data_IF_161041681236
#
_entry.id   IF_161041681236
#
_cell.length_a   1.000
_cell.length_b   1.000
_cell.length_c   1.000
_cell.angle_alpha   90.00
_cell.angle_beta   90.00
_cell.angle_gamma   90.00
#
_symmetry.space_group_name_H-M   'P 1'
#
loop_
_entity.id
_entity.type
_entity.pdbx_description
1 polymer ?
#
# COMPACT_ATOMS: atom_id res chain seq x y z
N UNK A 1 30.08 69.36 80.25
CA UNK A 1 29.20 68.00 79.44
C UNK A 1 29.68 67.89 78.45
N UNK A 2 30.52 67.64 77.55
CA UNK A 2 29.93 67.32 75.85
C UNK A 2 30.34 66.13 75.66
N UNK A 3 29.10 65.90 75.12
CA UNK A 3 28.50 64.73 74.41
C UNK A 3 28.94 64.62 72.98
N UNK A 4 30.72 63.37 72.85
CA UNK A 4 30.53 63.17 71.21
C UNK A 4 30.35 62.06 70.46
N UNK A 5 29.44 63.00 69.59
CA UNK A 5 28.90 61.65 68.58
C UNK A 5 29.61 61.16 68.12
N UNK A 6 29.91 59.91 67.45
CA UNK A 6 30.76 58.85 66.82
C UNK A 6 30.21 58.68 65.37
N UNK A 7 31.17 58.88 64.31
CA UNK A 7 30.42 58.43 63.05
C UNK A 7 29.74 57.19 62.49
N UNK A 8 28.73 57.43 62.06
CA UNK A 8 28.39 56.49 61.47
C UNK A 8 28.70 55.81 59.92
N UNK A 9 29.59 54.77 60.00
CA UNK A 9 30.21 53.64 59.04
C UNK A 9 28.95 53.93 57.93
N UNK A 10 28.98 54.19 56.73
CA UNK A 10 28.32 53.61 55.11
C UNK A 10 28.80 52.89 54.86
N UNK A 11 28.44 51.37 55.13
CA UNK A 11 28.42 50.17 54.75
C UNK A 11 28.09 50.20 53.38
N UNK A 12 29.23 50.75 51.90
CA UNK A 12 29.28 50.84 50.98
C UNK A 12 28.69 48.98 50.05
N UNK A 13 27.42 48.95 49.81
CA UNK A 13 26.68 47.81 49.11
C UNK A 13 27.99 47.45 47.68
N UNK A 14 28.79 46.30 48.14
CA UNK A 14 28.96 45.68 46.49
C UNK A 14 27.84 45.19 45.76
N UNK A 15 27.44 46.06 45.06
CA UNK A 15 26.44 45.85 43.88
C UNK A 15 27.38 45.18 42.83
N UNK A 16 27.11 43.79 42.65
CA UNK A 16 27.61 43.11 42.05
C UNK A 16 27.71 43.81 40.10
N UNK A 17 29.24 43.41 40.27
CA UNK A 17 29.36 43.56 38.38
C UNK A 17 29.22 41.91 37.86
N UNK A 18 28.73 41.29 38.55
CA UNK A 18 28.35 40.18 37.59
C UNK A 18 26.50 40.50 36.73
N UNK A 19 26.08 41.61 37.23
CA UNK A 19 24.65 41.55 36.54
C UNK A 19 24.12 41.71 35.32
N UNK A 20 25.57 42.92 34.30
CA UNK A 20 25.19 43.37 33.29
C UNK A 20 25.36 41.78 31.83
N UNK A 21 26.56 40.99 32.66
CA UNK A 21 27.19 39.78 32.01
C UNK A 21 26.36 38.64 31.77
N UNK A 22 25.71 38.20 33.07
CA UNK A 22 24.44 37.75 33.01
C UNK A 22 23.14 38.19 32.65
N UNK A 23 23.08 39.05 32.43
CA UNK A 23 21.67 39.77 31.35
C UNK A 23 22.14 39.52 29.92
N UNK A 24 23.55 39.59 29.25
CA UNK A 24 23.82 39.31 28.05
C UNK A 24 23.72 37.95 28.01
N UNK A 25 24.36 37.22 28.85
CA UNK A 25 24.52 35.42 28.42
C UNK A 25 22.87 34.98 28.04
N UNK A 26 21.88 35.33 29.11
CA UNK A 26 20.34 34.87 29.14
C UNK A 26 19.93 35.01 27.73
N UNK A 27 20.10 36.56 27.32
CA UNK A 27 19.85 37.30 26.17
C UNK A 27 20.41 36.17 24.65
N UNK A 28 21.86 36.19 24.77
CA UNK A 28 22.31 35.24 23.89
C UNK A 28 21.73 33.96 24.14
N UNK A 29 21.21 33.05 25.24
CA UNK A 29 20.81 31.75 24.86
C UNK A 29 19.22 31.97 24.42
N UNK A 30 18.92 33.49 24.59
CA UNK A 30 17.33 33.16 24.61
C UNK A 30 17.25 32.97 22.82
N UNK A 31 18.15 33.65 22.20
CA UNK A 31 18.73 33.67 20.78
C UNK A 31 19.12 33.05 20.13
N UNK A 32 19.73 31.89 20.89
CA UNK A 32 19.92 30.53 20.45
C UNK A 32 18.96 29.52 20.49
N UNK A 33 18.24 29.85 21.40
CA UNK A 33 17.20 29.18 21.53
C UNK A 33 15.99 29.29 20.45
N UNK A 34 15.63 30.41 20.24
CA UNK A 34 14.88 30.72 19.12
C UNK A 34 15.41 30.17 17.57
N UNK A 35 16.47 30.82 17.28
CA UNK A 35 17.44 29.67 16.51
C UNK A 35 16.91 27.88 15.79
N UNK A 36 17.48 27.23 17.68
CA UNK A 36 17.53 26.00 17.65
C UNK A 36 15.68 25.53 17.46
N UNK A 37 15.12 26.21 17.98
CA UNK A 37 13.57 26.34 17.63
C UNK A 37 13.16 26.28 16.05
N UNK A 38 13.79 27.33 15.23
CA UNK A 38 13.84 27.53 14.18
C UNK A 38 14.20 26.90 13.28
N UNK A 39 14.98 26.44 13.52
CA UNK A 39 15.79 24.70 12.66
C UNK A 39 15.46 23.75 12.92
N UNK A 40 14.48 23.19 14.16
CA UNK A 40 13.58 22.01 14.35
C UNK A 40 12.34 22.05 13.38
N UNK A 41 12.08 23.28 13.32
CA UNK A 41 10.66 23.42 12.89
C UNK A 41 10.71 23.21 11.10
N UNK A 42 11.85 23.78 10.75
CA UNK A 42 12.82 23.57 9.69
C UNK A 42 13.00 22.11 8.90
N UNK A 43 13.36 21.43 10.23
CA UNK A 43 13.65 19.94 9.78
C UNK A 43 13.02 19.36 9.60
N UNK A 44 11.54 19.73 10.66
CA UNK A 44 10.69 18.75 10.66
C UNK A 44 9.70 18.99 9.30
N UNK A 45 9.55 20.19 8.57
CA UNK A 45 9.06 20.16 7.33
C UNK A 45 9.62 20.08 6.47
N UNK A 46 11.00 19.99 6.04
CA UNK A 46 11.76 18.66 5.24
C UNK A 46 11.54 17.29 5.37
N UNK A 47 11.35 16.74 6.80
CA UNK A 47 10.65 15.50 7.13
C UNK A 47 9.74 15.31 6.48
N UNK A 48 8.86 15.79 6.97
CA UNK A 48 7.35 15.70 6.67
C UNK A 48 7.04 16.41 5.10
N UNK A 49 7.82 16.74 4.13
CA UNK A 49 8.15 16.64 2.94
C UNK A 49 8.62 15.95 2.00
N UNK A 50 9.43 15.05 2.53
CA UNK A 50 10.15 13.82 1.92
C UNK A 50 9.60 12.66 2.75
N UNK A 51 9.16 12.66 3.19
CA UNK A 51 8.14 11.51 4.07
C UNK A 51 6.40 11.17 3.56
N UNK A 52 5.82 12.35 3.33
CA UNK A 52 4.53 11.78 3.11
C UNK A 52 4.54 12.30 1.55
N UNK A 53 5.31 12.17 0.74
CA UNK A 53 4.88 12.27 -0.71
C UNK A 53 5.31 11.52 -1.84
N UNK A 54 6.18 10.75 -1.63
CA UNK A 54 6.92 10.14 -2.62
C UNK A 54 7.15 8.54 -2.31
N UNK A 55 7.31 7.93 -0.95
CA UNK A 55 7.81 6.75 -0.83
C UNK A 55 6.83 5.57 -1.41
N UNK A 56 5.57 5.75 -2.03
CA UNK A 56 4.73 4.32 -2.45
C UNK A 56 3.99 5.11 -3.88
N UNK A 57 5.06 4.97 -4.82
CA UNK A 57 4.41 5.00 -6.13
C UNK A 57 4.24 3.53 -6.44
N UNK A 58 2.47 3.57 -6.42
CA UNK A 58 2.62 1.76 -7.02
C UNK A 58 2.46 1.75 -8.46
N UNK A 59 3.10 0.68 -8.64
CA UNK A 59 3.21 1.20 -9.82
C UNK A 59 2.33 0.82 -10.74
N UNK A 60 1.79 1.25 -11.85
CA UNK A 60 0.44 1.70 -12.98
C UNK A 60 0.64 0.58 -13.63
N UNK A 61 -0.05 -0.34 -13.45
CA UNK A 61 -0.78 -1.78 -14.19
C UNK A 61 -1.11 -1.44 -15.54
N UNK A 62 -0.53 -1.95 -16.55
CA UNK A 62 -1.44 -1.90 -18.34
C UNK A 62 -1.93 -3.27 -18.11
N UNK A 63 -3.22 -3.32 -18.84
CA UNK A 63 -4.10 -4.66 -18.49
C UNK A 63 -4.82 -4.32 -20.31
N UNK A 64 -5.15 -5.84 -20.88
CA UNK A 64 -5.35 -5.46 -22.38
C UNK A 64 -6.55 -5.51 -21.69
N UNK A 65 -7.65 -5.29 -23.10
CA UNK A 65 -9.05 -5.22 -23.24
C UNK A 65 -9.68 -6.89 -22.38
N UNK A 66 -10.29 -6.68 -21.22
CA UNK A 66 -11.05 -7.92 -20.61
C UNK A 66 -11.91 -8.30 -22.04
N UNK A 67 -12.28 -9.87 -21.92
CA UNK A 67 -13.35 -10.91 -22.50
C UNK A 67 -14.57 -10.60 -22.10
N UNK A 68 -15.59 -9.98 -22.47
CA UNK A 68 -16.87 -10.17 -22.36
C UNK A 68 -17.20 -11.33 -23.33
N UNK A 69 -18.23 -12.17 -22.82
CA UNK A 69 -18.79 -13.47 -23.24
C UNK A 69 -19.88 -13.11 -23.06
N UNK A 70 -21.38 -13.02 -24.46
CA UNK A 70 -22.40 -13.25 -24.56
C UNK A 70 -23.12 -14.55 -25.52
N UNK A 71 -24.29 -14.25 -25.65
CA UNK A 71 -24.69 -15.51 -26.07
C UNK A 71 -25.08 -14.89 -27.67
N UNK A 72 -24.76 -15.73 -28.73
CA UNK A 72 -24.21 -15.12 -29.88
C UNK A 72 -23.07 -14.55 -30.31
N UNK A 73 -22.58 -14.83 -29.41
CA UNK A 73 -20.58 -14.05 -29.97
C UNK A 73 -20.07 -15.12 -30.89
N UNK A 74 -19.71 -14.79 -31.77
CA UNK A 74 -18.64 -15.04 -32.78
C UNK A 74 -17.36 -15.03 -31.74
N UNK A 75 -17.32 -16.41 -31.17
CA UNK A 75 -16.10 -16.91 -30.63
C UNK A 75 -16.02 -18.51 -30.43
N UNK A 76 -14.75 -18.67 -31.53
CA UNK A 76 -14.45 -20.53 -31.00
C UNK A 76 -14.04 -21.17 -30.09
N UNK A 77 -14.66 -21.78 -29.50
CA UNK A 77 -14.10 -22.66 -28.12
C UNK A 77 -12.43 -23.07 -27.99
N UNK A 78 -11.43 -23.13 -29.23
CA UNK A 78 -10.09 -23.24 -28.69
C UNK A 78 -9.51 -21.64 -28.68
N UNK A 79 -10.20 -20.49 -28.96
CA UNK A 79 -9.52 -19.21 -28.74
C UNK A 79 -10.10 -18.83 -27.38
N UNK A 80 -11.09 -19.34 -27.15
CA UNK A 80 -12.05 -18.74 -25.76
C UNK A 80 -10.75 -19.77 -25.13
N UNK A 81 -10.67 -21.44 -24.78
CA UNK A 81 -9.34 -21.87 -24.56
C UNK A 81 -7.81 -21.09 -24.11
N UNK A 82 -7.45 -20.75 -25.31
CA UNK A 82 -6.62 -20.03 -25.16
C UNK A 82 -6.36 -18.72 -24.60
N UNK A 83 -7.18 -17.85 -24.33
CA UNK A 83 -7.59 -16.83 -23.69
C UNK A 83 -7.38 -17.11 -21.99
N UNK A 84 -8.32 -18.21 -21.45
CA UNK A 84 -7.97 -19.02 -20.11
C UNK A 84 -6.76 -19.42 -19.62
N UNK A 85 -5.71 -19.90 -21.15
CA UNK A 85 -4.85 -20.12 -20.83
C UNK A 85 -3.73 -18.91 -20.66
N UNK A 86 -4.00 -17.83 -21.21
CA UNK A 86 -3.23 -17.08 -21.28
C UNK A 86 -3.21 -16.01 -19.92
N UNK A 87 -4.76 -16.07 -18.90
CA UNK A 87 -4.81 -15.67 -18.47
C UNK A 87 -4.42 -16.31 -16.87
N UNK A 88 -3.85 -17.69 -17.42
CA UNK A 88 -3.20 -18.80 -16.08
C UNK A 88 -4.42 -19.30 -15.66
N UNK A 89 -5.79 -20.08 -16.03
CA UNK A 89 -6.28 -20.91 -15.34
C UNK A 89 -6.15 -22.52 -15.79
N UNK A 90 -6.19 -23.10 -14.25
CA UNK A 90 -6.10 -24.29 -14.10
C UNK A 90 -7.35 -24.96 -14.69
N UNK A 91 -6.26 -25.79 -15.07
CA UNK A 91 -7.73 -27.34 -15.69
C UNK A 91 -8.05 -28.07 -14.57
N UNK A 92 -8.97 -28.35 -14.34
CA UNK A 92 -9.20 -29.39 -13.10
C UNK A 92 -10.27 -29.62 -13.50
N UNK A 93 -10.63 -31.28 -13.08
CA UNK A 93 -11.90 -31.99 -13.64
C UNK A 93 -13.41 -31.63 -13.04
N UNK A 94 -12.78 -30.87 -11.86
CA UNK A 94 -14.24 -29.70 -10.99
C UNK A 94 -13.61 -28.63 -10.34
N UNK A 95 -14.65 -27.55 -11.04
CA UNK A 95 -14.30 -26.30 -10.78
C UNK A 95 -14.66 -25.97 -9.28
N UNK A 96 -13.12 -26.21 -8.59
CA UNK A 96 -12.99 -25.82 -6.89
C UNK A 96 -13.26 -24.55 -6.22
N UNK A 97 -12.41 -23.47 -7.31
CA UNK A 97 -12.14 -21.97 -7.18
C UNK A 97 -11.96 -20.93 -8.08
N UNK A 98 -11.62 -19.86 -7.76
CA UNK A 98 -11.50 -18.91 -8.87
C UNK A 98 -9.88 -18.90 -9.68
N UNK A 99 -10.03 -18.98 -10.66
CA UNK A 99 -8.88 -19.43 -11.72
C UNK A 99 -8.94 -20.62 -11.91
N UNK A 100 -9.59 -21.64 -12.20
CA UNK A 100 -10.05 -23.00 -12.08
C UNK A 100 -11.07 -22.73 -13.50
N UNK A 101 -10.77 -23.75 -14.19
CA UNK A 101 -11.38 -24.36 -15.19
C UNK A 101 -11.62 -25.63 -15.74
N UNK A 102 -12.92 -26.16 -16.06
CA UNK A 102 -13.32 -27.74 -16.57
C UNK A 102 -13.94 -27.59 -18.30
N UNK A 103 -13.34 -28.81 -18.55
CA UNK A 103 -13.57 -28.36 -20.55
C UNK A 103 -14.39 -29.90 -20.29
N UNK A 104 -16.16 -29.99 -20.62
CA UNK A 104 -16.48 -31.39 -20.88
C UNK A 104 -17.33 -31.19 -22.20
N UNK A 105 -16.55 -31.40 -23.34
CA UNK A 105 -17.03 -31.48 -25.04
C UNK A 105 -17.03 -30.11 -25.02
N UNK A 106 -17.87 -29.24 -25.09
CA UNK A 106 -18.37 -28.29 -25.70
C UNK A 106 -19.04 -27.09 -24.28
N UNK A 107 -18.95 -27.69 -23.37
CA UNK A 107 -19.70 -26.87 -22.76
C UNK A 107 -18.23 -27.12 -21.13
N UNK A 108 -18.02 -25.76 -21.06
CA UNK A 108 -16.61 -24.79 -20.28
C UNK A 108 -17.48 -24.50 -19.20
N UNK A 109 -16.86 -25.07 -18.07
CA UNK A 109 -17.23 -24.28 -16.70
C UNK A 109 -16.07 -24.08 -15.96
N UNK A 110 -16.16 -22.64 -15.69
CA UNK A 110 -15.38 -21.37 -15.42
C UNK A 110 -15.77 -21.30 -13.42
N UNK A 111 -14.61 -20.83 -12.97
CA UNK A 111 -14.29 -19.68 -11.78
C UNK A 111 -13.61 -18.56 -12.13
N UNK A 112 -14.41 -17.19 -12.73
CA UNK A 112 -13.65 -16.24 -12.85
C UNK A 112 -13.00 -15.78 -11.52
N UNK A 113 -11.87 -14.95 -11.94
CA UNK A 113 -11.47 -14.17 -10.42
C UNK A 113 -11.70 -12.47 -10.38
N UNK A 114 -12.01 -12.33 -9.10
CA UNK A 114 -12.91 -10.69 -8.91
C UNK A 114 -11.65 -9.99 -9.31
N UNK A 115 -12.33 -9.01 -10.41
CA UNK A 115 -11.24 -7.88 -10.55
C UNK A 115 -12.26 -6.68 -10.05
N UNK A 116 -11.21 -4.88 -10.10
CA UNK A 116 -11.72 -3.68 -9.76
C UNK A 116 -11.38 -3.48 -11.19
N UNK A 117 -12.48 -2.85 -11.99
CA UNK A 117 -12.66 -2.25 -13.19
C UNK A 117 -12.77 -0.87 -12.92
N UNK A 118 -12.73 0.25 -13.60
CA UNK A 118 -13.09 1.29 -13.30
C UNK A 118 -14.73 1.81 -12.98
N UNK A 119 -15.55 0.79 -13.15
CA UNK A 119 -17.04 1.39 -12.99
C UNK A 119 -17.13 0.84 -11.79
N UNK A 120 -16.42 -0.13 -11.37
CA UNK A 120 -16.64 -0.89 -10.22
C UNK A 120 -15.78 -2.19 -9.69
N UNK A 121 -16.08 -3.02 -8.88
CA UNK A 121 -15.76 -4.08 -8.81
C UNK A 121 -16.73 -5.14 -8.93
N UNK A 122 -15.92 -6.34 -9.64
CA UNK A 122 -17.16 -7.38 -9.70
C UNK A 122 -16.67 -8.79 -9.39
N UNK A 123 -17.36 -9.37 -8.80
CA UNK A 123 -16.94 -10.53 -8.26
C UNK A 123 -16.62 -11.57 -8.55
N UNK A 124 -15.69 -12.76 -8.17
CA UNK A 124 -15.90 -13.99 -8.67
C UNK A 124 -16.84 -14.32 -8.79
N UNK A 125 -17.13 -15.57 -9.66
CA UNK A 125 -18.03 -16.21 -10.26
C UNK A 125 -18.25 -17.35 -10.98
N UNK A 126 -18.57 -17.93 -10.39
CA UNK A 126 -18.82 -19.64 -11.64
C UNK A 126 -19.85 -18.95 -13.18
N UNK A 127 -19.36 -19.73 -13.76
CA UNK A 127 -19.94 -19.34 -15.06
C UNK A 127 -19.70 -20.75 -15.92
N UNK A 128 -20.58 -20.86 -16.49
CA UNK A 128 -21.21 -22.29 -17.60
C UNK A 128 -21.33 -21.66 -18.73
N UNK A 129 -20.07 -22.30 -20.34
CA UNK A 129 -20.55 -21.25 -21.26
C UNK A 129 -20.19 -22.50 -22.33
N UNK A 130 -21.25 -22.85 -23.11
CA UNK A 130 -21.96 -23.66 -24.04
C UNK A 130 -21.47 -23.52 -25.52
N UNK A 131 -20.91 -24.07 -26.00
CA UNK A 131 -20.33 -23.72 -27.68
C UNK A 131 -20.55 -24.37 -28.93
N UNK A 132 -21.46 -23.91 -29.82
CA UNK A 132 -21.98 -24.37 -30.72
C UNK A 132 -21.66 -23.96 -31.83
N UNK A 133 -20.41 -25.16 -32.87
CA UNK A 133 -19.53 -24.55 -33.90
C UNK A 133 -18.59 -22.99 -33.21
N UNK A 134 -18.52 -21.82 -34.00
CA UNK A 134 -17.72 -21.19 -33.69
C UNK A 134 -18.35 -19.92 -32.33
N UNK A 135 -19.76 -20.42 -32.25
CA UNK A 135 -20.93 -19.11 -31.60
C UNK A 135 -20.70 -19.70 -29.57
N UNK A 136 -20.54 -18.92 -28.95
CA UNK A 136 -21.45 -18.91 -27.46
C UNK A 136 -22.41 -19.19 -28.09
N UNK A 137 -23.44 -20.42 -28.02
CA UNK A 137 -24.51 -20.95 -27.52
C UNK A 137 -25.40 -21.03 -26.42
N UNK A 138 -24.48 -20.72 -25.30
CA UNK A 138 -25.60 -20.74 -23.85
C UNK A 138 -24.40 -19.96 -23.27
N UNK A 139 -24.80 -18.96 -22.00
CA UNK A 139 -24.02 -18.37 -20.90
C UNK A 139 -24.64 -18.57 -19.18
N UNK A 140 -23.96 -19.00 -18.69
CA UNK A 140 -25.09 -19.54 -17.40
C UNK A 140 -24.39 -19.36 -16.34
N UNK A 141 -25.13 -19.33 -15.01
CA UNK A 141 -24.05 -19.44 -13.51
C UNK A 141 -24.21 -20.61 -13.36
N UNK A 142 -23.33 -20.37 -12.00
CA UNK A 142 -23.01 -21.71 -11.81
C UNK A 142 -24.11 -22.64 -11.08
N UNK A 143 -25.24 -21.81 -10.58
CA UNK A 143 -26.45 -22.28 -9.89
C UNK A 143 -27.32 -22.46 -11.28
N UNK A 144 -27.30 -22.27 -12.78
CA UNK A 144 -28.04 -22.75 -13.37
C UNK A 144 -29.06 -21.39 -13.89
N UNK A 145 -28.47 -20.25 -13.42
CA UNK A 145 -29.39 -18.75 -14.01
C UNK A 145 -28.90 -18.42 -15.12
N UNK A 146 -29.44 -17.78 -16.29
CA UNK A 146 -29.15 -17.59 -17.30
C UNK A 146 -28.49 -15.69 -16.75
N UNK A 147 -26.99 -15.51 -17.42
CA UNK A 147 -26.45 -14.47 -17.74
C UNK A 147 -26.23 -13.90 -19.12
N UNK A 148 -26.61 -12.57 -18.93
CA UNK A 148 -26.82 -11.87 -19.87
C UNK A 148 -25.19 -11.94 -20.46
N UNK A 149 -24.57 -11.55 -19.72
CA UNK A 149 -23.22 -10.79 -19.77
C UNK A 149 -22.19 -11.72 -18.91
N UNK A 150 -21.20 -12.19 -19.16
CA UNK A 150 -19.71 -12.48 -18.17
C UNK A 150 -19.09 -11.79 -19.05
N UNK A 151 -18.18 -11.14 -17.90
CA UNK A 151 -17.07 -10.41 -18.25
C UNK A 151 -15.26 -11.03 -17.75
N UNK A 152 -14.36 -11.47 -18.15
CA UNK A 152 -13.13 -12.11 -17.23
C UNK A 152 -12.08 -10.51 -17.09
N UNK A 153 -11.44 -10.88 -15.79
CA UNK A 153 -10.71 -10.03 -15.55
C UNK A 153 -9.75 -9.85 -17.05
N UNK A 154 -8.95 -8.79 -17.17
CA UNK A 154 -8.09 -8.60 -18.23
C UNK A 154 -6.84 -9.41 -17.84
N UNK A 155 -5.74 -9.80 -19.01
CA UNK A 155 -4.62 -9.97 -18.90
C UNK A 155 -4.08 -8.50 -18.55
N UNK A 156 -2.98 -8.78 -17.52
CA UNK A 156 -1.65 -8.18 -17.57
C UNK A 156 -0.82 -8.09 -18.39
N UNK A 157 -0.87 -7.09 -19.28
CA UNK A 157 0.43 -6.89 -20.25
C UNK A 157 1.87 -6.51 -19.68
N UNK A 158 1.41 -5.58 -19.04
CA UNK A 158 3.10 -4.76 -17.95
C UNK A 158 2.48 -4.27 -17.19
N UNK A 159 3.76 -3.66 -16.61
CA UNK A 159 3.85 -2.63 -15.10
C UNK A 159 4.57 -1.27 -15.73
N UNK A 160 3.95 -0.15 -15.42
CA UNK A 160 4.94 0.84 -15.49
C UNK A 160 5.59 0.72 -13.95
N UNK A 161 7.00 0.83 -13.83
CA UNK A 161 7.44 1.13 -12.92
C UNK A 161 8.34 2.53 -12.40
N UNK A 162 8.23 3.36 -11.45
CA UNK A 162 8.70 4.50 -11.37
C UNK A 162 10.38 3.69 -10.85
N UNK A 163 11.67 4.46 -11.42
CA UNK A 163 12.91 4.67 -11.09
C UNK A 163 13.26 3.37 -10.89
N UNK A 164 12.88 2.22 -10.17
CA UNK A 164 13.64 0.76 -9.50
C UNK A 164 13.26 -0.59 -9.49
N UNK A 165 12.65 -0.83 -10.87
CA UNK A 165 12.28 -1.70 -11.76
C UNK A 165 11.48 -2.86 -10.42
N UNK A 166 11.08 -2.67 -9.23
CA UNK A 166 10.17 -3.49 -8.46
C UNK A 166 9.05 -2.97 -7.96
N UNK A 167 8.16 -4.62 -8.30
CA UNK A 167 6.80 -4.43 -7.71
C UNK A 167 6.88 -5.28 -6.74
N UNK A 168 6.18 -3.78 -5.94
CA UNK A 168 5.57 -3.86 -4.34
C UNK A 168 4.37 -3.80 -4.01
N UNK A 169 3.61 -4.76 -3.57
CA UNK A 169 2.20 -5.18 -3.29
C UNK A 169 2.63 -4.82 -2.02
N UNK A 170 1.13 -3.77 -1.74
CA UNK A 170 1.28 -3.54 -0.12
C UNK A 170 0.10 -4.30 0.90
N UNK A 171 1.17 -5.46 1.49
CA UNK A 171 0.16 -6.53 2.49
C UNK A 171 -0.20 -5.96 3.55
N UNK A 172 -0.80 -6.29 4.24
CA UNK A 172 -1.29 -6.25 5.64
C UNK A 172 -0.96 -6.89 6.32
N UNK A 173 -0.20 -6.89 7.94
CA UNK A 173 0.46 -7.91 8.71
C UNK A 173 -0.40 -9.07 8.83
N UNK A 174 -1.76 -9.26 8.75
CA UNK A 174 -2.58 -10.14 9.13
C UNK A 174 -2.89 -10.89 8.04
N UNK A 175 -2.26 -10.65 6.78
CA UNK A 175 -1.62 -10.89 5.37
C UNK A 175 -1.23 -11.68 5.36
N UNK A 176 0.12 -11.61 5.89
CA UNK A 176 1.83 -12.11 6.43
C UNK A 176 1.39 -13.83 6.82
N UNK A 177 1.85 -14.75 6.57
CA UNK A 177 1.62 -16.07 7.55
C UNK A 177 2.80 -15.69 8.73
N UNK A 178 2.32 -16.49 9.87
CA UNK A 178 3.11 -16.21 11.02
C UNK A 178 4.42 -16.77 11.00
N UNK A 179 4.74 -17.87 10.15
CA UNK A 179 6.36 -17.85 9.85
C UNK A 179 7.07 -17.92 9.34
N UNK A 180 6.52 -16.50 8.52
CA UNK A 180 7.54 -15.62 8.08
C UNK A 180 7.90 -14.50 8.29
N UNK A 181 6.93 -14.15 9.50
CA UNK A 181 7.55 -12.96 10.66
C UNK A 181 8.71 -13.67 11.57
N UNK A 182 8.01 -14.98 12.08
CA UNK A 182 9.17 -15.80 12.81
C UNK A 182 10.49 -15.36 12.11
N UNK A 183 10.59 -16.07 10.76
CA UNK A 183 11.62 -16.39 10.47
C UNK A 183 12.41 -15.22 9.78
N UNK A 184 12.04 -13.82 9.80
CA UNK A 184 12.31 -12.53 9.50
C UNK A 184 13.31 -12.26 10.82
N UNK A 185 12.09 -12.08 12.04
CA UNK A 185 12.73 -12.30 13.50
C UNK A 185 13.67 -12.55 13.92
N UNK A 186 13.80 -14.10 13.24
CA UNK A 186 15.17 -15.12 13.77
C UNK A 186 16.33 -14.73 12.75
N UNK A 187 16.55 -13.87 11.66
CA UNK A 187 17.37 -13.60 10.42
C UNK A 187 18.05 -12.11 10.77
N UNK A 188 17.51 -11.17 10.81
CA UNK A 188 17.55 -9.96 10.58
C UNK A 188 17.99 -9.29 12.06
N UNK A 189 16.90 -9.93 13.20
CA UNK A 189 17.24 -9.32 14.80
C UNK A 189 16.35 -10.22 15.56
N UNK A 190 16.97 -11.21 15.91
CA UNK A 190 16.29 -11.91 17.01
C UNK A 190 15.61 -11.37 17.91
N UNK A 191 16.26 -10.42 18.95
CA UNK A 191 15.84 -9.93 19.91
C UNK A 191 14.62 -8.50 19.59
N UNK A 192 14.33 -8.79 18.82
CA UNK A 192 13.32 -7.64 17.82
C UNK A 192 12.31 -7.01 19.44
N UNK A 193 11.77 -8.17 19.82
CA UNK A 193 10.62 -7.25 20.36
C UNK A 193 11.21 -7.54 21.88
N UNK A 194 12.44 -7.15 22.21
CA UNK A 194 13.25 -7.31 23.41
C UNK A 194 13.99 -5.98 23.69
N UNK A 195 13.61 -5.05 22.83
CA UNK A 195 14.60 -3.90 22.63
C UNK A 195 13.81 -3.06 21.98
N UNK A 196 14.41 -1.75 22.67
CA UNK A 196 13.60 -0.25 21.61
C UNK A 196 14.57 -0.05 20.86
N UNK A 197 14.83 0.07 19.34
CA UNK A 197 14.96 0.29 18.24
C UNK A 197 16.56 0.87 18.71
#
# INVERSE_FOLDING_TARGET
MTRKRSPRSKKKSRSSALRPWFAWGVKLGLVGLVILAGFAVYLDAVVQEKFSGKRWTVPAKVYARPLELFVGQKLAKNDFLRELDALGYRRESVVNGPGAVSVAGNNIELHSRGFQFYEGAEPSQRVRVRFSGDYVAGLNKGDGGDLAVARLEPLLIGGLYPAHQEDRILIKLDQVPAYLIDALVAVEDRDYFDHFG
#
